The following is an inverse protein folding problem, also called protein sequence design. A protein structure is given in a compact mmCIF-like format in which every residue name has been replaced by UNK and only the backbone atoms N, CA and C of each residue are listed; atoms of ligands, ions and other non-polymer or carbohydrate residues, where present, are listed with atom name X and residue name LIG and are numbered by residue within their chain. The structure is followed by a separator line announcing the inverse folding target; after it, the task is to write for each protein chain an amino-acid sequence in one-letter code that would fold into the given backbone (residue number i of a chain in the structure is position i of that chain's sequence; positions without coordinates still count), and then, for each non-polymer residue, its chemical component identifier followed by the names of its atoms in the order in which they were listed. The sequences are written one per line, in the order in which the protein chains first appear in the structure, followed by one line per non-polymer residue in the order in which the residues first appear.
data_IF_451013455653
#
_entry.id   IF_451013455653
#
_cell.length_a   1.000
_cell.length_b   1.000
_cell.length_c   1.000
_cell.angle_alpha   90.00
_cell.angle_beta   90.00
_cell.angle_gamma   90.00
#
_symmetry.space_group_name_H-M   'P 1'
#
loop_
_entity.id
_entity.type
_entity.pdbx_description
1 polymer ?
#
# COMPACT_ATOMS: atom_id res chain seq x y z
N UNK A 1 8.01 -21.52 -35.73
CA UNK A 1 9.25 -21.77 -36.73
C UNK A 1 10.08 -20.78 -36.21
N UNK A 2 11.45 -21.94 -35.32
CA UNK A 2 12.58 -20.59 -35.21
C UNK A 2 13.56 -19.99 -36.41
N UNK A 3 13.92 -18.52 -36.37
CA UNK A 3 14.73 -17.90 -36.49
C UNK A 3 15.49 -17.43 -35.79
N UNK A 4 16.65 -18.01 -35.67
CA UNK A 4 18.19 -17.97 -34.96
C UNK A 4 19.09 -17.16 -36.00
N UNK A 5 19.35 -15.56 -35.90
CA UNK A 5 20.39 -14.98 -36.08
C UNK A 5 22.03 -15.09 -35.07
N UNK A 6 22.96 -15.79 -35.80
CA UNK A 6 23.94 -15.64 -34.85
C UNK A 6 24.81 -14.46 -34.84
N UNK A 7 26.01 -14.24 -34.00
CA UNK A 7 26.74 -13.55 -33.70
C UNK A 7 27.81 -12.67 -34.93
N UNK A 8 28.02 -11.54 -34.29
CA UNK A 8 29.36 -11.13 -34.99
C UNK A 8 30.18 -10.62 -33.76
N UNK A 9 31.47 -11.90 -33.92
CA UNK A 9 32.53 -11.76 -33.19
C UNK A 9 33.05 -10.42 -33.88
N UNK A 10 33.84 -9.70 -32.99
CA UNK A 10 34.87 -8.46 -32.86
C UNK A 10 35.59 -7.98 -32.22
N UNK A 11 37.02 -9.38 -32.29
CA UNK A 11 38.19 -8.89 -31.41
C UNK A 11 39.22 -7.93 -31.79
N UNK A 12 39.29 -7.05 -30.87
CA UNK A 12 40.61 -5.93 -30.87
C UNK A 12 41.32 -5.28 -29.16
N UNK A 13 42.61 -6.07 -30.00
CA UNK A 13 43.25 -5.19 -29.10
C UNK A 13 43.84 -5.45 -27.32
N UNK A 14 44.45 -6.28 -27.01
CA UNK A 14 45.40 -5.72 -25.46
C UNK A 14 46.16 -4.38 -25.77
N UNK A 15 46.00 -4.17 -24.55
CA UNK A 15 46.82 -2.74 -24.23
C UNK A 15 47.44 -2.74 -22.57
N UNK A 16 48.02 -3.37 -22.27
CA UNK A 16 48.60 -2.92 -20.36
C UNK A 16 49.52 -2.38 -21.02
N UNK A 17 48.89 -1.13 -19.71
CA UNK A 17 49.80 -0.06 -19.08
C UNK A 17 49.84 -0.34 -17.41
N UNK A 18 50.59 -0.68 -16.84
CA UNK A 18 50.40 -0.12 -15.22
C UNK A 18 50.44 1.34 -14.84
N UNK A 19 49.33 2.32 -13.81
CA UNK A 19 49.83 3.14 -13.30
C UNK A 19 48.27 3.94 -12.76
N UNK A 20 48.39 3.62 -11.21
CA UNK A 20 48.13 4.79 -10.31
C UNK A 20 46.50 5.45 -10.01
N UNK A 21 45.78 5.56 -9.23
CA UNK A 21 44.96 5.91 -8.45
C UNK A 21 44.15 7.01 -9.09
N UNK A 22 42.97 6.62 -9.79
CA UNK A 22 41.64 7.95 -9.84
C UNK A 22 40.13 6.63 -8.76
N UNK A 23 40.17 7.43 -8.11
CA UNK A 23 38.58 7.18 -7.16
C UNK A 23 37.45 6.34 -8.38
N UNK A 24 36.97 6.02 -7.96
CA UNK A 24 35.40 5.19 -8.23
C UNK A 24 34.76 6.09 -7.83
N UNK A 25 34.75 6.98 -9.11
CA UNK A 25 32.82 7.49 -9.24
C UNK A 25 31.83 6.49 -8.73
N UNK A 26 31.27 6.83 -7.84
CA UNK A 26 29.83 5.86 -7.23
C UNK A 26 29.05 6.48 -8.55
N UNK A 27 28.91 5.73 -9.28
CA UNK A 27 27.34 5.63 -10.72
C UNK A 27 26.30 6.01 -9.62
N UNK A 28 25.27 6.44 -10.27
CA UNK A 28 23.96 7.06 -9.48
C UNK A 28 23.48 6.08 -8.63
N UNK A 29 23.64 5.84 -6.95
CA UNK A 29 22.28 5.17 -6.37
C UNK A 29 21.65 4.54 -6.93
N UNK A 30 21.30 2.87 -6.70
CA UNK A 30 19.95 2.92 -7.26
C UNK A 30 18.86 3.24 -6.87
N UNK A 31 18.13 3.56 -7.86
CA UNK A 31 16.79 3.76 -7.89
C UNK A 31 16.33 2.73 -6.82
N UNK A 32 15.72 2.68 -5.53
CA UNK A 32 15.00 2.07 -4.73
C UNK A 32 13.42 1.66 -5.43
N UNK A 33 13.45 0.85 -6.30
CA UNK A 33 12.37 0.63 -6.88
C UNK A 33 11.32 -0.04 -5.84
N UNK A 34 10.39 0.79 -5.91
CA UNK A 34 8.90 0.41 -4.88
C UNK A 34 8.67 -1.16 -5.55
N UNK A 35 8.96 -1.77 -4.57
CA UNK A 35 8.68 -3.42 -4.85
C UNK A 35 7.18 -3.53 -4.28
N UNK A 36 6.49 -2.79 -3.32
CA UNK A 36 5.46 -3.53 -2.40
C UNK A 36 5.42 -1.97 -2.24
N UNK A 37 3.67 -1.27 -2.33
CA UNK A 37 2.92 0.08 -1.53
C UNK A 37 2.99 -0.57 -0.09
N UNK A 38 2.91 0.57 0.57
CA UNK A 38 2.23 1.12 1.80
C UNK A 38 1.16 2.20 1.65
N UNK A 39 0.04 0.97 2.43
CA UNK A 39 -0.87 1.85 2.79
C UNK A 39 -1.15 2.38 4.22
N UNK A 40 -1.48 3.72 4.15
CA UNK A 40 -1.40 4.60 5.38
C UNK A 40 -2.50 5.40 5.82
N UNK A 41 -3.52 5.59 6.85
CA UNK A 41 -4.74 5.71 7.61
C UNK A 41 -3.85 6.99 8.56
N UNK A 42 -5.31 7.80 8.14
CA UNK A 42 -5.04 8.99 8.88
C UNK A 42 -6.58 9.67 9.25
N UNK A 43 -6.96 10.64 10.61
CA UNK A 43 -8.18 11.09 10.38
C UNK A 43 -8.10 12.36 9.61
N UNK A 44 -8.88 12.46 8.69
CA UNK A 44 -8.82 13.41 7.58
C UNK A 44 -9.29 14.60 8.14
N UNK A 45 -8.50 15.53 7.84
CA UNK A 45 -8.55 17.10 8.10
C UNK A 45 -8.59 17.83 7.04
N UNK A 46 -8.83 19.37 6.95
CA UNK A 46 -9.35 20.03 6.03
C UNK A 46 -8.07 20.51 5.22
N UNK A 47 -6.81 20.42 6.29
CA UNK A 47 -5.54 21.00 5.56
C UNK A 47 -4.85 19.34 5.15
N UNK A 48 -5.02 18.07 5.34
CA UNK A 48 -4.47 16.93 4.97
C UNK A 48 -5.18 16.60 3.43
N UNK A 49 -6.70 17.00 3.38
CA UNK A 49 -7.51 16.50 2.40
C UNK A 49 -7.04 17.99 1.02
N UNK A 50 -6.89 18.89 1.32
CA UNK A 50 -6.40 20.13 0.23
C UNK A 50 -5.16 20.10 -0.21
N UNK A 51 -4.55 18.97 0.40
CA UNK A 51 -3.02 18.40 -0.61
C UNK A 51 -3.66 17.83 -1.70
N UNK A 52 -4.70 17.41 -2.10
CA UNK A 52 -5.44 16.31 -3.30
C UNK A 52 -5.97 17.12 -4.36
N UNK A 53 -5.76 17.01 -5.50
CA UNK A 53 -6.46 17.61 -6.25
C UNK A 53 -8.28 16.97 -6.54
N UNK A 54 -8.35 15.42 -6.06
CA UNK A 54 -9.35 14.81 -5.52
C UNK A 54 -9.40 14.09 -5.38
N UNK A 55 -10.37 12.68 -4.43
CA UNK A 55 -9.99 11.86 -3.75
C UNK A 55 -11.39 10.75 -4.45
N UNK A 56 -11.51 9.60 -4.22
CA UNK A 56 -12.65 8.39 -4.15
C UNK A 56 -13.26 8.95 -2.65
N UNK A 57 -14.98 8.39 -2.64
CA UNK A 57 -15.64 9.09 -1.32
C UNK A 57 -16.25 7.89 -0.60
N UNK A 58 -16.60 7.21 0.30
CA UNK A 58 -17.28 6.44 0.41
C UNK A 58 -18.00 6.58 1.70
N UNK A 59 -19.68 7.19 2.17
CA UNK A 59 -19.62 7.14 3.13
C UNK A 59 -20.22 5.76 4.09
N UNK A 60 -19.93 5.10 5.20
CA UNK A 60 -20.26 4.00 5.49
C UNK A 60 -21.12 4.42 6.55
N UNK A 61 -20.92 5.44 7.17
CA UNK A 61 -21.73 5.86 8.36
C UNK A 61 -21.71 7.41 8.42
N UNK A 62 -23.31 8.46 8.38
CA UNK A 62 -23.25 9.32 8.86
C UNK A 62 -22.47 10.20 9.66
N UNK A 63 -22.53 9.79 11.04
CA UNK A 63 -22.14 10.19 11.58
C UNK A 63 -20.44 9.16 12.27
N UNK A 64 -20.28 8.83 10.87
CA UNK A 64 -19.17 8.25 11.33
C UNK A 64 -18.06 9.26 11.59
N UNK A 65 -16.43 8.93 12.00
CA UNK A 65 -15.25 9.65 12.06
C UNK A 65 -14.59 9.53 10.32
N UNK A 66 -14.27 10.54 9.71
CA UNK A 66 -14.01 10.57 8.38
C UNK A 66 -11.93 10.29 8.24
N UNK A 67 -12.01 9.39 7.37
CA UNK A 67 -10.62 9.05 7.45
C UNK A 67 -10.00 9.07 6.26
N UNK A 68 -8.48 9.44 6.18
CA UNK A 68 -8.14 9.48 4.28
C UNK A 68 -6.95 8.47 4.66
N UNK A 69 -7.23 7.22 3.76
CA UNK A 69 -6.50 5.93 2.82
C UNK A 69 -5.47 6.68 1.63
N UNK A 70 -4.00 6.62 1.90
CA UNK A 70 -2.89 7.32 0.98
C UNK A 70 -2.76 5.64 0.77
N UNK A 71 -1.61 6.06 -0.16
CA UNK A 71 -0.33 4.64 -0.95
C UNK A 71 0.64 5.58 -1.69
N UNK A 72 1.99 5.12 -1.22
CA UNK A 72 3.28 5.71 -1.82
C UNK A 72 3.31 5.07 -3.45
N UNK A 73 2.51 4.30 -3.38
CA UNK A 73 2.21 3.64 -4.91
C UNK A 73 1.07 3.08 -5.54
N UNK A 74 0.77 3.02 -6.55
CA UNK A 74 -0.41 2.66 -7.25
C UNK A 74 -0.57 1.46 -7.33
N UNK A 75 -1.53 1.10 -6.50
CA UNK A 75 -2.29 0.12 -6.36
C UNK A 75 -3.19 -0.92 -6.33
N UNK A 76 -3.85 -2.02 -7.32
CA UNK A 76 -5.23 -2.91 -8.31
C UNK A 76 -5.88 -3.06 -7.28
N UNK A 77 -6.98 -3.10 -8.09
CA UNK A 77 -8.48 -3.62 -7.35
C UNK A 77 -8.70 -3.31 -5.80
N UNK A 78 -8.34 -2.02 -5.68
CA UNK A 78 -8.68 -1.84 -4.30
C UNK A 78 -10.20 -1.50 -3.91
N UNK A 79 -10.15 -1.92 -2.83
CA UNK A 79 -12.02 -2.54 -1.91
C UNK A 79 -11.63 -2.07 -0.65
N UNK A 80 -12.64 -1.18 -0.22
CA UNK A 80 -13.13 -1.02 1.30
C UNK A 80 -13.93 -2.53 1.99
N UNK A 81 -13.66 -2.92 2.66
CA UNK A 81 -14.11 -4.26 3.19
C UNK A 81 -14.68 -4.42 4.32
N UNK A 82 -15.52 -5.16 4.72
CA UNK A 82 -16.09 -5.44 5.59
C UNK A 82 -15.02 -6.83 6.29
N UNK A 83 -14.67 -6.93 7.36
CA UNK A 83 -14.33 -7.57 7.97
C UNK A 83 -14.86 -8.05 9.55
N UNK A 84 -14.67 -9.68 9.08
CA UNK A 84 -15.37 -10.44 10.41
C UNK A 84 -14.59 -11.56 11.13
N UNK A 85 -14.90 -12.33 11.99
CA UNK A 85 -14.08 -12.93 12.86
C UNK A 85 -15.00 -14.63 13.33
N UNK A 86 -14.33 -15.32 13.00
CA UNK A 86 -14.55 -16.47 14.00
C UNK A 86 -13.63 -17.39 15.12
N UNK A 87 -13.79 -17.58 15.92
CA UNK A 87 -13.12 -18.07 17.05
C UNK A 87 -13.24 -19.76 17.01
N UNK A 88 -11.62 -20.32 17.10
CA UNK A 88 -11.15 -21.57 16.24
C UNK A 88 -10.59 -22.02 17.44
N UNK A 89 -10.51 -22.93 18.31
CA UNK A 89 -9.38 -23.23 19.26
C UNK A 89 -8.89 -22.26 20.23
N UNK A 90 -9.90 -21.05 20.15
CA UNK A 90 -9.44 -19.95 21.21
C UNK A 90 -8.09 -19.03 20.67
N UNK A 91 -8.14 -19.07 19.36
CA UNK A 91 -7.73 -17.88 17.96
C UNK A 91 -8.67 -17.51 17.50
N UNK A 92 -8.39 -15.83 17.70
CA UNK A 92 -9.41 -15.70 16.42
C UNK A 92 -9.15 -14.94 15.19
N UNK A 93 -9.97 -15.67 14.38
CA UNK A 93 -9.25 -16.24 12.61
C UNK A 93 -10.03 -14.83 12.01
N UNK A 94 -9.45 -13.97 11.32
CA UNK A 94 -9.96 -12.48 10.26
C UNK A 94 -10.42 -12.83 9.41
N UNK A 95 -11.19 -12.26 8.94
CA UNK A 95 -12.19 -12.82 7.51
C UNK A 95 -12.39 -11.83 6.81
N UNK A 96 -12.26 -11.71 4.98
CA UNK A 96 -12.79 -10.88 4.10
C UNK A 96 -14.34 -11.38 4.61
N UNK A 97 -15.58 -10.25 4.54
CA UNK A 97 -16.68 -10.69 4.26
C UNK A 97 -17.53 -10.17 3.06
N UNK A 98 -16.32 -9.46 2.63
CA UNK A 98 -17.04 -9.16 1.04
C UNK A 98 -16.78 -7.67 0.77
N UNK A 99 -16.86 -6.75 -0.50
CA UNK A 99 -16.46 -5.04 -0.16
C UNK A 99 -18.07 -4.79 -0.30
N UNK A 100 -17.57 -3.09 0.63
CA UNK A 100 -18.71 -2.18 0.68
C UNK A 100 -18.61 -1.16 -0.45
N UNK A 101 -17.03 -1.04 -1.54
CA UNK A 101 -16.88 -0.02 -2.42
C UNK A 101 -15.49 -0.60 -3.25
N UNK A 102 -15.65 0.07 -4.12
CA UNK A 102 -14.50 -0.70 -4.93
C UNK A 102 -14.33 0.40 -5.68
N UNK A 103 -12.85 0.16 -6.19
CA UNK A 103 -12.11 1.04 -7.79
C UNK A 103 -10.82 -0.19 -8.08
N UNK A 104 -11.10 0.41 -9.60
CA UNK A 104 -9.97 -0.59 -10.02
C UNK A 104 -8.28 0.09 -9.92
N UNK A 105 -8.25 1.09 -9.34
CA UNK A 105 -6.58 1.68 -8.73
C UNK A 105 -6.95 2.75 -7.91
N UNK A 106 -6.00 2.58 -6.79
CA UNK A 106 -5.79 3.78 -5.85
C UNK A 106 -4.27 4.62 -5.85
N UNK A 107 -3.94 5.41 -6.20
CA UNK A 107 -2.69 6.38 -6.15
C UNK A 107 -2.61 7.30 -5.52
N UNK A 108 -1.14 7.22 -5.18
CA UNK A 108 -0.94 8.53 -4.62
C UNK A 108 -1.41 10.00 -4.77
N UNK A 109 -2.17 10.05 -5.74
CA UNK A 109 -1.88 11.31 -6.46
C UNK A 109 -3.80 11.18 -6.15
N UNK A 110 -4.65 10.30 -5.88
CA UNK A 110 -6.03 10.11 -5.66
C UNK A 110 -6.33 9.46 -4.77
N UNK A 111 -6.22 9.54 -3.53
CA UNK A 111 -6.51 8.45 -2.40
C UNK A 111 -7.95 8.41 -2.09
N UNK A 112 -7.89 7.49 -1.40
CA UNK A 112 -9.49 6.79 -0.65
C UNK A 112 -10.17 7.71 0.83
N UNK A 113 -11.24 8.25 0.97
CA UNK A 113 -11.43 8.93 1.82
C UNK A 113 -13.03 8.08 2.60
N UNK A 114 -13.00 7.73 3.49
CA UNK A 114 -13.76 7.31 4.15
C UNK A 114 -14.23 7.91 5.00
N UNK A 115 -15.82 7.80 4.95
CA UNK A 115 -16.56 8.48 6.73
C UNK A 115 -17.21 6.74 7.32
N UNK A 116 -16.69 6.23 8.54
CA UNK A 116 -17.18 5.07 9.12
C UNK A 116 -16.96 5.23 10.56
N UNK A 117 -18.07 4.39 11.38
CA UNK A 117 -18.02 4.42 12.87
C UNK A 117 -16.71 3.35 13.30
N UNK A 118 -15.51 3.85 14.03
CA UNK A 118 -14.79 2.87 14.38
C UNK A 118 -15.98 1.72 15.68
N UNK A 119 -15.53 0.65 15.33
CA UNK A 119 -16.49 0.02 15.69
C UNK A 119 -15.33 -0.97 17.03
N UNK A 120 -15.67 -0.63 18.56
CA UNK A 120 -15.27 -1.43 19.39
C UNK A 120 -13.57 -1.96 19.01
N UNK A 121 -12.83 -3.36 20.51
CA UNK A 121 -12.20 -3.74 20.48
C UNK A 121 -11.86 -4.53 18.75
N UNK A 122 -12.61 -4.99 18.27
CA UNK A 122 -12.75 -6.19 17.50
C UNK A 122 -13.02 -5.01 15.54
N UNK A 123 -11.77 -5.09 14.85
CA UNK A 123 -12.12 -4.35 14.10
C UNK A 123 -13.80 -4.77 12.96
N UNK A 124 -14.01 -3.72 11.74
CA UNK A 124 -15.31 -4.21 11.22
C UNK A 124 -15.01 -3.71 10.25
N UNK A 125 -13.97 -3.33 9.59
CA UNK A 125 -13.92 -2.47 8.31
C UNK A 125 -11.94 -2.65 7.84
N UNK A 126 -12.11 -3.17 6.28
CA UNK A 126 -10.28 -2.92 6.29
C UNK A 126 -10.65 -2.63 4.91
N UNK A 127 -9.33 -2.62 4.17
CA UNK A 127 -8.90 -2.59 2.90
C UNK A 127 -8.46 -4.12 2.34
N UNK A 128 -8.57 -4.39 0.85
CA UNK A 128 -7.79 -5.04 0.00
C UNK A 128 -7.33 -4.85 -1.17
N UNK A 129 -6.23 -4.91 -1.56
CA UNK A 129 -5.80 -4.64 -2.70
C UNK A 129 -4.92 -5.83 -3.65
N UNK A 130 -4.38 -5.50 -4.73
CA UNK A 130 -3.84 -5.98 -5.35
C UNK A 130 -2.00 -5.37 -5.58
N UNK A 131 -0.94 -5.62 -4.46
CA UNK A 131 -0.03 -5.16 -4.63
C UNK A 131 0.78 -4.93 -5.59
N UNK A 132 1.80 -4.01 -6.12
CA UNK A 132 2.85 -3.59 -7.12
C UNK A 132 3.48 -5.05 -7.59
N UNK A 133 3.71 -6.32 -6.43
CA UNK A 133 4.06 -7.32 -7.09
C UNK A 133 3.55 -8.17 -7.44
N UNK A 134 1.60 -8.00 -7.08
CA UNK A 134 0.95 -8.98 -7.59
C UNK A 134 -0.30 -9.61 -6.63
N UNK A 135 1.05 -9.68 -5.35
CA UNK A 135 0.42 -10.31 -4.57
C UNK A 135 -1.14 -9.58 -3.74
N UNK A 136 -2.03 -10.12 -3.87
CA UNK A 136 -3.65 -9.81 -2.49
C UNK A 136 -3.37 -9.62 -1.19
N UNK A 137 -3.58 -8.64 -0.66
CA UNK A 137 -3.28 -8.25 0.82
C UNK A 137 -4.81 -8.34 1.10
N UNK A 138 -4.80 -8.34 2.09
CA UNK A 138 -5.96 -7.91 3.04
C UNK A 138 -5.61 -6.98 4.36
N UNK A 139 -5.94 -6.23 4.48
CA UNK A 139 -5.76 -5.15 6.09
C UNK A 139 -6.91 -4.83 6.76
N UNK A 140 -6.65 -4.88 8.04
CA UNK A 140 -7.68 -4.61 8.70
C UNK A 140 -7.71 -3.28 9.40
N UNK A 141 -8.84 -2.63 9.85
CA UNK A 141 -8.45 -1.14 10.30
C UNK A 141 -8.26 -1.29 12.12
N UNK A 142 -7.63 -0.94 12.30
CA UNK A 142 -7.95 -0.62 13.82
C UNK A 142 -8.16 0.39 14.52
N UNK A 143 -8.96 0.61 15.79
CA UNK A 143 -8.78 1.76 16.32
C UNK A 143 -8.00 1.52 17.55
N UNK A 144 -6.87 2.87 17.93
CA UNK A 144 -5.92 2.96 19.35
C UNK A 144 -6.18 2.61 20.22
N UNK A 145 -7.71 3.77 20.58
CA UNK A 145 -8.51 3.88 21.52
C UNK A 145 -7.22 4.53 22.98
N UNK A 146 -5.92 4.55 22.15
CA UNK A 146 -4.97 5.90 22.96
C UNK A 146 -5.27 7.16 22.90
N UNK A 147 -5.09 7.95 23.70
CA UNK A 147 -4.78 9.34 23.28
C UNK A 147 -3.90 9.95 22.17
N UNK A 148 -4.81 10.60 21.24
CA UNK A 148 -3.95 10.85 20.00
C UNK A 148 -2.54 11.71 20.03
N UNK A 149 -2.50 12.20 21.36
CA UNK A 149 -1.03 12.43 21.71
C UNK A 149 0.39 11.38 22.21
N UNK A 150 -0.86 10.08 22.48
CA UNK A 150 0.40 8.98 23.01
C UNK A 150 0.56 8.28 21.70
N UNK A 151 -0.06 7.92 20.15
CA UNK A 151 -0.04 6.88 19.41
C UNK A 151 -1.15 7.49 18.48
N UNK A 152 -1.19 7.51 17.25
CA UNK A 152 -2.01 7.90 15.97
C UNK A 152 -3.47 6.48 16.48
N UNK A 153 -4.27 7.41 16.33
CA UNK A 153 -5.88 7.04 16.69
C UNK A 153 -6.32 5.60 15.42
N UNK A 154 -5.63 5.57 14.43
CA UNK A 154 -5.96 4.23 13.98
C UNK A 154 -4.56 3.79 13.32
N UNK A 155 -4.29 2.57 13.05
CA UNK A 155 -3.45 1.72 12.91
C UNK A 155 -3.79 0.11 12.20
N UNK A 156 -2.61 0.02 11.19
CA UNK A 156 -3.20 -1.26 9.89
C UNK A 156 -2.75 -2.48 10.24
N UNK A 157 -2.93 -3.48 9.95
CA UNK A 157 -3.16 -5.32 10.28
C UNK A 157 -3.31 -5.79 9.12
N UNK A 158 -2.55 -6.24 8.41
CA UNK A 158 -2.26 -7.31 7.84
C UNK A 158 -2.86 -8.67 7.90
N UNK A 159 -3.71 -9.19 7.47
CA UNK A 159 -4.62 -10.70 7.95
C UNK A 159 -4.88 -11.59 6.53
N UNK A 160 -3.90 -12.38 6.92
CA UNK A 160 -4.53 -14.01 5.53
C UNK A 160 -6.19 -14.42 6.09
N UNK A 161 -6.86 -15.04 5.09
CA UNK A 161 -7.67 -15.83 5.05
C UNK A 161 -7.75 -17.39 5.56
#
# INVERSE_FOLDING_TARGET
MKKRLMALLAACAVAVTLGSCGGEDPGPKPNDEITTATIEIQVATDELLSRYDSFYEYTENETGELLLLTTDAAVQDFAFISVTYEEIDGELIMMDAGPFFHIGELTPEKPFVVRMLPIGSLPAHGVSYVDVDGTEKQIAIYQSGQDPDEAPPYYLVEFED
#
